data_IF_324195694702
#
_entry.id   IF_324195694702
#
_cell.length_a   1.000
_cell.length_b   1.000
_cell.length_c   1.000
_cell.angle_alpha   90.00
_cell.angle_beta   90.00
_cell.angle_gamma   90.00
#
_symmetry.space_group_name_H-M   'P 1'
#
loop_
_entity.id
_entity.type
_entity.pdbx_description
1 polymer ?
#
# COMPACT_ATOMS: atom_id res chain seq x y z
N UNK A 1 -13.61 -12.87 -12.00
CA UNK A 1 -12.85 -12.83 -11.21
C UNK A 1 -11.93 -14.19 -11.30
N UNK A 2 -10.50 -14.13 -12.04
CA UNK A 2 -9.92 -15.53 -12.04
C UNK A 2 -9.17 -15.57 -10.51
N UNK A 3 -9.84 -16.46 -10.01
CA UNK A 3 -9.20 -16.75 -8.50
C UNK A 3 -7.70 -16.93 -8.50
N UNK A 4 -6.72 -17.79 -9.49
CA UNK A 4 -5.54 -17.86 -9.31
C UNK A 4 -5.11 -16.33 -9.41
N UNK A 5 -5.25 -15.99 -10.25
CA UNK A 5 -4.56 -14.27 -11.08
C UNK A 5 -4.78 -13.57 -9.50
N UNK A 6 -5.92 -14.00 -8.39
CA UNK A 6 -5.84 -12.94 -7.84
C UNK A 6 -5.32 -13.30 -6.32
N UNK A 7 -4.77 -14.85 -6.27
CA UNK A 7 -4.24 -15.34 -5.24
C UNK A 7 -2.57 -14.83 -5.98
N UNK A 8 -2.41 -15.35 -6.66
CA UNK A 8 -0.92 -14.89 -7.32
C UNK A 8 -0.28 -13.81 -7.35
N UNK A 9 -1.08 -13.09 -7.37
CA UNK A 9 -0.74 -10.90 -7.32
C UNK A 9 -0.92 -10.50 -6.15
N UNK A 10 -1.70 -11.10 -5.08
CA UNK A 10 -1.68 -10.79 -3.94
C UNK A 10 -0.76 -11.06 -2.83
N UNK A 11 -0.31 -12.75 -2.87
CA UNK A 11 1.04 -13.32 -2.60
C UNK A 11 2.43 -12.60 -2.82
N UNK A 12 2.25 -12.44 -4.16
CA UNK A 12 3.49 -11.60 -4.47
C UNK A 12 3.53 -10.61 -3.75
N UNK A 13 2.42 -9.25 -3.90
CA UNK A 13 2.52 -8.35 -3.17
C UNK A 13 2.56 -8.37 -2.01
N UNK A 14 1.80 -9.13 -1.13
CA UNK A 14 2.17 -9.48 0.66
C UNK A 14 3.65 -9.74 1.08
N UNK A 15 4.13 -10.70 -0.12
CA UNK A 15 6.00 -10.76 0.27
C UNK A 15 6.69 -9.55 -0.51
N UNK A 16 6.29 -8.53 -1.19
CA UNK A 16 7.16 -8.34 -1.48
C UNK A 16 6.95 -6.80 -0.51
N UNK A 17 6.44 -6.46 -0.07
CA UNK A 17 5.83 -5.55 1.05
C UNK A 17 5.92 -5.80 2.46
N UNK A 18 6.23 -6.91 2.71
CA UNK A 18 6.33 -7.28 4.12
C UNK A 18 7.29 -7.16 4.79
N UNK A 19 7.84 -6.35 5.85
CA UNK A 19 8.52 -5.98 6.70
C UNK A 19 9.13 -4.96 6.47
N UNK A 20 8.75 -3.68 5.40
CA UNK A 20 9.10 -2.68 4.99
C UNK A 20 8.46 -1.43 5.94
N UNK A 21 9.81 -0.26 5.89
CA UNK A 21 10.37 0.33 7.11
C UNK A 21 9.20 0.82 7.45
N UNK A 22 7.55 1.13 6.72
CA UNK A 22 6.58 1.55 7.38
C UNK A 22 6.05 1.26 8.60
N UNK A 23 5.61 -0.22 8.26
CA UNK A 23 5.41 -1.36 9.26
C UNK A 23 6.27 -1.76 10.58
N UNK A 24 7.73 -1.53 10.43
CA UNK A 24 8.38 -1.45 11.57
C UNK A 24 8.27 -0.17 12.15
N UNK A 25 8.06 0.74 11.65
CA UNK A 25 7.58 2.20 12.37
C UNK A 25 6.26 2.43 12.96
N UNK A 26 5.20 1.86 12.00
CA UNK A 26 4.07 1.49 12.99
C UNK A 26 4.00 0.20 14.20
N UNK A 27 4.68 -0.56 14.08
CA UNK A 27 5.25 -1.29 15.53
C UNK A 27 5.57 -1.02 16.08
N UNK A 28 6.86 -0.33 16.02
CA UNK A 28 7.55 1.02 17.19
C UNK A 28 6.76 1.75 17.75
N UNK A 29 5.60 2.32 16.78
CA UNK A 29 4.75 3.56 17.16
C UNK A 29 3.49 2.82 18.30
N UNK A 30 3.15 2.09 17.82
CA UNK A 30 2.24 0.87 18.34
C UNK A 30 2.86 0.60 19.96
N UNK A 31 3.88 -0.33 19.99
CA UNK A 31 4.63 -0.59 21.47
C UNK A 31 4.85 0.81 22.12
N UNK A 32 5.35 2.29 21.96
CA UNK A 32 5.49 3.10 22.75
C UNK A 32 4.65 3.89 22.91
N UNK A 33 3.15 4.21 22.31
CA UNK A 33 2.05 4.77 22.84
C UNK A 33 1.07 4.30 23.89
N UNK A 34 1.19 3.30 23.58
CA UNK A 34 0.00 2.39 24.31
C UNK A 34 -1.21 2.54 23.50
N UNK A 35 -1.51 3.50 22.59
CA UNK A 35 -2.52 3.97 21.81
C UNK A 35 -3.09 3.09 20.32
N UNK A 36 -2.89 1.69 20.57
CA UNK A 36 -2.47 1.03 19.53
C UNK A 36 -3.60 1.24 18.69
N UNK A 37 -5.01 1.27 18.62
CA UNK A 37 -6.00 1.49 17.99
C UNK A 37 -5.87 3.19 16.96
N UNK A 38 -5.63 4.00 17.73
CA UNK A 38 -4.91 4.94 17.05
C UNK A 38 -3.74 4.96 15.70
N UNK A 39 -2.76 4.42 16.35
CA UNK A 39 -2.07 4.10 15.15
C UNK A 39 -2.19 3.04 14.23
N UNK A 40 -2.78 2.69 14.51
CA UNK A 40 -3.78 1.49 13.53
C UNK A 40 -4.53 2.31 12.60
N UNK A 41 -5.62 3.08 13.01
CA UNK A 41 -6.19 3.98 12.51
C UNK A 41 -5.25 4.59 11.25
N UNK A 42 -4.33 5.79 12.14
CA UNK A 42 -3.52 6.77 11.33
C UNK A 42 -2.70 6.10 9.94
N UNK A 43 -2.00 4.85 10.64
CA UNK A 43 -1.68 4.27 9.75
C UNK A 43 -2.55 3.57 8.23
N UNK A 44 -3.23 2.92 8.55
CA UNK A 44 -4.44 2.25 7.58
C UNK A 44 -5.07 3.64 7.00
N UNK A 45 -5.22 4.45 7.38
CA UNK A 45 -5.89 5.93 6.91
C UNK A 45 -4.75 6.96 5.63
N UNK A 46 -3.28 6.43 6.33
CA UNK A 46 -1.89 6.95 5.19
C UNK A 46 -1.94 5.78 4.39
N UNK A 47 -2.22 4.74 4.45
CA UNK A 47 -2.00 3.84 3.53
C UNK A 47 -2.68 4.29 2.15
N UNK A 48 -4.26 4.03 2.87
CA UNK A 48 -5.15 4.58 1.99
C UNK A 48 -5.36 6.11 1.27
N UNK A 49 -4.65 7.04 1.79
CA UNK A 49 -4.59 8.26 0.90
C UNK A 49 -3.25 7.91 -0.10
N UNK A 50 -2.36 7.60 0.64
CA UNK A 50 -0.93 7.13 -0.23
C UNK A 50 -0.89 6.71 -1.71
N UNK A 51 -1.85 5.43 -1.28
CA UNK A 51 -2.36 3.86 -2.56
C UNK A 51 -3.43 5.82 -3.08
N UNK A 52 -4.25 5.88 -2.81
CA UNK A 52 -5.55 7.07 -4.06
C UNK A 52 -4.55 7.53 -4.42
N UNK A 53 -3.52 8.73 -4.38
CA UNK A 53 -2.46 9.99 -4.82
C UNK A 53 -2.11 8.79 -5.38
N UNK A 54 -1.18 7.99 -5.88
CA UNK A 54 -0.23 6.65 -6.34
C UNK A 54 -1.26 6.58 -7.63
N UNK A 55 -2.44 6.25 -7.50
CA UNK A 55 -3.41 5.41 -8.22
C UNK A 55 -3.62 6.94 -8.91
N UNK A 56 -4.15 7.99 -8.41
CA UNK A 56 -4.87 9.56 -9.26
C UNK A 56 -3.50 10.05 -10.22
N UNK A 57 -2.35 10.09 -9.72
CA UNK A 57 -1.29 10.06 -10.08
C UNK A 57 -1.04 9.18 -11.49
N UNK A 58 -0.77 8.26 -11.39
CA UNK A 58 -0.57 7.03 -12.24
C UNK A 58 -1.50 6.91 -13.55
N UNK A 59 -3.04 7.53 -13.09
CA UNK A 59 -3.66 6.90 -14.19
C UNK A 59 -3.65 8.26 -15.13
N UNK A 60 -3.75 9.48 -14.48
CA UNK A 60 -3.08 10.84 -14.71
C UNK A 60 -1.75 10.70 -16.35
N UNK A 61 -0.75 10.51 -15.49
CA UNK A 61 0.70 9.80 -16.26
C UNK A 61 0.15 9.13 -17.20
N UNK A 62 -0.45 7.64 -17.07
CA UNK A 62 -0.76 6.86 -18.07
C UNK A 62 -1.86 7.14 -19.30
N UNK A 63 -2.01 8.10 -19.22
CA UNK A 63 -2.87 9.24 -20.65
C UNK A 63 -1.85 9.83 -21.51
N UNK A 64 -1.30 10.44 -20.55
CA UNK A 64 0.13 11.11 -21.26
C UNK A 64 1.47 10.55 -21.78
N UNK A 65 1.27 9.10 -21.39
CA UNK A 65 2.47 7.60 -21.59
C UNK A 65 2.07 7.32 -23.04
N UNK A 66 3.44 7.09 -24.07
CA UNK A 66 2.42 6.53 -25.60
C UNK A 66 2.59 4.91 -25.34
N UNK A 67 2.14 4.71 -26.08
CA UNK A 67 1.62 3.06 -25.93
C UNK A 67 2.86 2.27 -25.69
N UNK A 68 4.05 2.32 -25.80
CA UNK A 68 5.38 0.92 -26.14
C UNK A 68 5.66 1.68 -24.10
N UNK A 69 5.01 2.17 -23.54
CA UNK A 69 5.59 2.53 -22.32
C UNK A 69 4.41 2.09 -21.27
N UNK A 70 3.39 1.74 -21.91
CA UNK A 70 2.09 1.06 -21.41
C UNK A 70 1.92 -0.83 -21.20
#
# INVERSE_FOLDING_TARGET
>A
MDPKLFLTTFTAVFLAELGDKTQLATVGFAAGSGARWTVFAAASSALVLSTLVGVLVGGAAGETLPAPFL
#
